data_IF_245342136182
#
_entry.id   IF_245342136182
#
_cell.length_a   1.000
_cell.length_b   1.000
_cell.length_c   1.000
_cell.angle_alpha   90.00
_cell.angle_beta   90.00
_cell.angle_gamma   90.00
#
_symmetry.space_group_name_H-M   'P 1'
#
loop_
_entity.id
_entity.type
_entity.pdbx_description
1 polymer ?
#
# COMPACT_ATOMS: atom_id res chain seq x y z
N UNK A 1 1.91 26.99 5.76
CA UNK A 1 3.07 26.16 5.12
C UNK A 1 3.08 24.91 4.46
N UNK A 2 2.54 25.23 3.01
CA UNK A 2 2.61 24.25 1.87
C UNK A 2 3.80 23.67 1.63
N UNK A 3 4.45 22.86 1.92
CA UNK A 3 5.21 22.28 1.11
C UNK A 3 5.39 20.77 0.58
N UNK A 4 3.95 20.69 0.03
CA UNK A 4 4.20 19.39 -0.55
C UNK A 4 3.09 19.90 -1.57
N UNK A 5 3.06 19.42 -2.99
CA UNK A 5 2.27 19.37 -3.97
C UNK A 5 0.96 18.46 -3.76
N UNK A 6 0.87 17.86 -2.48
CA UNK A 6 0.14 16.81 -2.45
C UNK A 6 -0.80 16.92 -1.74
N UNK A 7 -2.50 17.04 -1.87
CA UNK A 7 -3.40 17.15 -0.70
C UNK A 7 -3.44 15.25 0.10
N UNK A 8 -1.78 15.58 0.81
CA UNK A 8 -2.47 14.47 1.99
C UNK A 8 -3.27 14.61 3.54
N UNK A 9 -3.84 13.62 3.28
CA UNK A 9 -4.65 14.12 4.52
C UNK A 9 -4.05 13.57 5.78
N UNK A 10 -4.91 14.27 6.95
CA UNK A 10 -3.93 13.79 8.25
C UNK A 10 -4.20 11.98 8.18
N UNK A 11 -5.13 11.78 8.17
CA UNK A 11 -5.48 10.37 7.66
C UNK A 11 -4.33 9.73 7.07
N UNK A 12 -3.80 9.83 5.58
CA UNK A 12 -2.57 9.87 4.86
C UNK A 12 -1.50 9.56 5.78
N UNK A 13 -1.00 10.79 6.24
CA UNK A 13 0.13 11.22 7.15
C UNK A 13 0.42 10.07 8.10
N UNK A 14 -0.93 9.52 8.87
CA UNK A 14 -0.67 8.27 9.96
C UNK A 14 -0.24 7.22 9.33
N UNK A 15 -1.20 6.90 8.33
CA UNK A 15 -0.45 6.01 7.56
C UNK A 15 0.63 5.88 7.17
N UNK A 16 1.29 6.64 6.48
CA UNK A 16 2.47 7.05 5.44
C UNK A 16 4.04 6.59 6.82
N UNK A 17 3.42 7.33 7.80
CA UNK A 17 4.27 6.99 9.61
C UNK A 17 4.11 5.48 9.99
N UNK A 18 3.07 5.01 9.54
CA UNK A 18 2.47 3.44 9.97
C UNK A 18 3.33 2.23 8.41
N UNK A 19 3.38 3.13 7.74
CA UNK A 19 3.66 1.74 6.71
C UNK A 19 5.40 1.06 6.12
N UNK A 20 6.39 1.63 7.21
CA UNK A 20 7.20 0.80 7.39
C UNK A 20 8.73 1.45 7.53
N UNK A 21 9.19 2.80 7.76
CA UNK A 21 10.44 3.31 7.99
C UNK A 21 10.90 2.66 9.46
N UNK A 22 9.47 2.39 10.42
CA UNK A 22 9.79 1.64 11.84
C UNK A 22 9.85 0.40 11.74
N UNK A 23 11.56 0.42 11.24
CA UNK A 23 11.63 -1.19 11.47
C UNK A 23 12.70 -1.51 10.47
N UNK A 24 13.24 -1.46 9.17
CA UNK A 24 14.34 -1.54 8.37
C UNK A 24 15.13 -0.93 8.57
N UNK A 25 14.78 0.76 9.21
CA UNK A 25 16.45 0.99 9.61
C UNK A 25 16.52 1.05 10.78
N UNK A 26 15.77 1.11 11.78
CA UNK A 26 16.48 0.56 12.86
C UNK A 26 17.13 -0.89 13.25
N UNK A 27 17.03 -1.90 12.35
CA UNK A 27 17.34 -3.47 12.54
C UNK A 27 18.76 -2.70 11.81
N UNK A 28 18.79 -2.06 10.78
CA UNK A 28 20.03 -1.58 10.05
C UNK A 28 21.15 -0.79 11.28
N UNK A 29 20.35 -0.11 11.51
CA UNK A 29 21.39 0.73 12.59
C UNK A 29 21.93 0.10 13.76
N UNK A 30 21.36 -0.93 14.25
CA UNK A 30 21.53 -1.93 15.27
C UNK A 30 22.58 -2.97 14.76
N UNK A 31 22.32 -3.08 13.94
CA UNK A 31 23.40 -4.15 12.98
C UNK A 31 24.54 -3.51 12.74
N UNK A 32 24.54 -1.96 12.40
CA UNK A 32 25.79 -0.92 12.29
C UNK A 32 26.72 -1.65 13.53
N UNK A 33 25.71 -0.71 14.53
CA UNK A 33 26.42 -0.92 15.91
C UNK A 33 26.92 -2.58 16.39
N UNK A 34 26.19 -3.38 15.97
CA UNK A 34 26.83 -5.01 16.04
C UNK A 34 28.17 -4.86 15.53
N UNK A 35 28.65 -3.82 14.61
CA UNK A 35 29.22 -4.16 13.85
C UNK A 35 30.77 -3.74 14.36
N UNK A 36 30.60 -2.56 14.76
CA UNK A 36 31.49 -1.29 15.52
C UNK A 36 32.25 -2.24 16.83
N UNK A 37 33.48 -2.12 16.62
CA UNK A 37 34.61 -2.87 17.66
C UNK A 37 35.02 -2.24 18.92
N UNK A 38 34.61 -1.23 18.84
CA UNK A 38 35.26 -0.06 19.85
C UNK A 38 34.45 -0.78 21.32
N UNK A 39 32.90 -1.26 21.57
CA UNK A 39 32.51 -1.62 22.62
C UNK A 39 32.68 -3.25 22.50
N UNK A 40 32.80 -3.11 24.23
CA UNK A 40 32.78 -4.52 25.12
C UNK A 40 31.89 -5.62 24.44
N UNK A 41 32.10 -7.01 23.75
CA UNK A 41 31.24 -7.54 22.93
C UNK A 41 29.67 -8.07 24.20
N UNK A 42 29.84 -8.26 25.01
CA UNK A 42 29.09 -9.05 25.77
C UNK A 42 27.71 -7.97 26.20
N UNK A 43 28.44 -6.75 26.32
CA UNK A 43 27.36 -5.32 26.36
C UNK A 43 26.74 -5.40 24.87
N UNK A 44 27.68 -5.42 23.91
CA UNK A 44 27.35 -5.08 22.66
C UNK A 44 25.76 -5.77 22.15
N UNK A 45 25.90 -7.75 22.63
CA UNK A 45 25.07 -8.56 22.16
C UNK A 45 24.01 -7.99 23.35
N UNK A 46 23.85 -7.75 24.61
CA UNK A 46 23.05 -7.74 25.27
C UNK A 46 22.33 -6.42 24.95
N UNK A 47 22.62 -5.50 24.12
CA UNK A 47 21.75 -4.18 23.26
C UNK A 47 20.88 -4.55 22.32
N UNK A 48 22.38 -5.41 21.11
CA UNK A 48 21.47 -6.32 19.96
C UNK A 48 19.93 -7.16 20.43
N UNK A 49 20.13 -7.70 21.51
CA UNK A 49 18.87 -8.57 21.26
C UNK A 49 18.00 -7.49 22.20
N UNK A 50 17.95 -6.93 22.72
CA UNK A 50 16.65 -6.09 23.15
C UNK A 50 16.10 -4.91 22.25
N UNK A 51 17.14 -4.40 21.41
CA UNK A 51 16.49 -3.88 20.33
C UNK A 51 16.21 -4.58 19.46
N UNK A 52 16.52 -5.39 18.92
CA UNK A 52 15.96 -6.52 17.90
C UNK A 52 14.57 -6.97 18.68
N UNK A 53 14.41 -7.31 19.20
CA UNK A 53 13.18 -7.96 20.22
C UNK A 53 11.89 -6.77 20.23
N UNK A 54 12.78 -5.78 20.83
CA UNK A 54 11.83 -4.26 20.90
C UNK A 54 11.30 -4.06 19.40
N UNK A 55 12.05 -3.71 18.40
CA UNK A 55 11.97 -3.37 17.00
C UNK A 55 11.03 -4.61 16.30
N UNK A 56 11.13 -5.77 16.38
CA UNK A 56 10.65 -6.57 16.29
C UNK A 56 9.11 -6.81 16.46
N UNK A 57 8.88 -6.77 17.87
CA UNK A 57 7.49 -6.81 18.85
C UNK A 57 6.99 -5.40 18.27
N UNK A 58 7.35 -4.04 17.97
CA UNK A 58 7.06 -3.09 17.49
C UNK A 58 6.34 -3.22 15.98
N UNK A 59 7.18 -3.76 15.25
CA UNK A 59 6.81 -4.64 14.00
C UNK A 59 5.55 -5.07 13.74
N UNK A 60 5.31 -6.14 14.61
CA UNK A 60 4.31 -7.04 14.80
C UNK A 60 3.35 -6.43 14.93
N UNK A 61 3.18 -5.67 16.03
CA UNK A 61 1.68 -4.65 16.66
C UNK A 61 1.91 -3.90 15.00
N UNK A 62 2.48 -2.92 14.56
CA UNK A 62 2.47 -1.63 13.73
C UNK A 62 2.02 -3.00 12.53
N UNK A 63 2.46 -3.28 11.97
CA UNK A 63 2.22 -4.44 11.08
C UNK A 63 0.86 -4.96 10.60
N UNK A 64 0.79 -5.73 11.89
CA UNK A 64 -1.13 -6.24 11.80
C UNK A 64 -1.72 -5.12 12.18
N UNK A 65 -1.48 -4.34 13.22
CA UNK A 65 -2.71 -2.71 13.08
C UNK A 65 -2.80 -2.38 11.48
N UNK A 66 -1.68 -2.17 10.56
CA UNK A 66 -2.07 -1.44 9.25
C UNK A 66 -3.46 -2.03 8.66
N UNK A 67 -3.43 -3.52 8.65
CA UNK A 67 -4.27 -4.13 7.61
C UNK A 67 -5.81 -3.67 8.73
N UNK A 68 -5.87 -3.22 9.69
CA UNK A 68 -6.94 -2.72 10.47
C UNK A 68 -7.16 -1.16 10.13
N UNK A 69 -6.33 -0.72 10.15
CA UNK A 69 -6.05 0.71 9.91
C UNK A 69 -6.72 1.24 8.21
N UNK A 70 -6.49 -0.10 7.52
CA UNK A 70 -6.75 0.62 6.21
C UNK A 70 -7.99 0.22 5.87
N UNK A 71 -8.54 -0.68 6.95
CA UNK A 71 -9.70 -1.18 6.90
C UNK A 71 -10.74 0.27 7.56
N UNK A 72 -10.10 0.96 8.58
CA UNK A 72 -10.85 1.89 9.28
C UNK A 72 -11.47 3.14 8.40
N UNK A 73 -9.82 3.26 7.65
CA UNK A 73 -9.75 4.39 6.85
C UNK A 73 -10.54 4.62 5.52
N UNK A 74 -11.10 3.35 5.45
CA UNK A 74 -12.58 3.20 4.19
C UNK A 74 -11.23 3.55 2.99
N UNK A 75 -10.05 3.20 2.48
CA UNK A 75 -9.65 2.90 1.69
C UNK A 75 -10.02 2.12 0.44
N UNK A 76 -11.24 1.89 1.06
CA UNK A 76 -12.05 0.48 0.20
C UNK A 76 -13.19 1.45 -0.55
N UNK A 77 -13.05 3.14 -0.46
CA UNK A 77 -13.66 3.89 -1.50
C UNK A 77 -13.25 4.00 -2.42
N UNK A 78 -12.57 3.25 -3.22
CA UNK A 78 -12.18 4.03 -4.81
C UNK A 78 -13.30 5.59 -5.09
N UNK A 79 -12.33 6.50 -5.55
CA UNK A 79 -13.02 7.71 -5.58
C UNK A 79 -14.48 7.63 -6.09
N UNK A 80 -15.63 8.29 -5.41
CA UNK A 80 -16.85 7.73 -6.29
C UNK A 80 -16.54 7.91 -8.16
N UNK A 81 -15.91 8.54 -8.21
CA UNK A 81 -15.13 9.07 -10.03
C UNK A 81 -14.59 7.45 -10.43
N UNK A 82 -13.95 6.73 -9.64
CA UNK A 82 -13.37 5.87 -10.10
C UNK A 82 -13.97 4.97 -10.59
N UNK A 83 -15.23 5.17 -9.80
CA UNK A 83 -16.46 3.90 -9.86
C UNK A 83 -17.11 3.86 -10.85
N UNK A 84 -17.52 5.72 -10.84
CA UNK A 84 -18.34 5.85 -11.90
C UNK A 84 -17.58 5.72 -13.37
N UNK A 85 -16.12 6.21 -14.13
CA UNK A 85 -15.24 6.05 -14.48
C UNK A 85 -15.12 4.37 -15.01
N UNK A 86 -15.42 3.25 -13.97
CA UNK A 86 -15.27 2.04 -14.45
C UNK A 86 -16.42 1.39 -14.86
N UNK A 87 -17.89 2.37 -14.50
CA UNK A 87 -18.91 1.81 -14.99
C UNK A 87 -19.13 2.63 -16.17
N UNK A 88 -18.91 3.41 -16.42
CA UNK A 88 -19.02 4.21 -18.02
C UNK A 88 -17.60 3.34 -19.45
N UNK A 89 -16.72 2.27 -18.65
CA UNK A 89 -15.74 2.11 -19.42
C UNK A 89 -16.12 0.42 -19.49
N UNK A 90 -17.37 -0.20 -18.64
CA UNK A 90 -17.98 -1.07 -18.82
C UNK A 90 -18.66 -1.00 -19.44
N UNK A 91 -19.48 0.25 -19.94
CA UNK A 91 -21.22 0.61 -21.01
C UNK A 91 -20.28 0.69 -21.90
N UNK A 92 -19.23 1.25 -22.34
CA UNK A 92 -18.40 1.42 -23.26
C UNK A 92 -18.29 0.02 -24.34
N UNK A 93 -17.42 -0.77 -22.76
CA UNK A 93 -17.42 -2.35 -23.46
C UNK A 93 -18.11 -2.89 -24.11
N UNK A 94 -19.56 -2.86 -23.35
CA UNK A 94 -20.87 -3.52 -23.73
C UNK A 94 -21.46 -2.90 -25.30
N UNK A 95 -21.49 -1.84 -25.60
CA UNK A 95 -21.68 -1.66 -26.67
C UNK A 95 -21.21 -2.10 -27.84
N UNK A 96 -19.54 -1.77 -27.52
CA UNK A 96 -18.76 -2.52 -29.10
C UNK A 96 -18.99 -3.45 -29.21
N UNK A 97 -19.24 -4.62 -28.28
CA UNK A 97 -20.18 -5.95 -28.21
C UNK A 97 -21.33 -6.24 -28.97
N UNK A 98 -21.95 -5.64 -28.77
CA UNK A 98 -23.72 -5.15 -29.22
C UNK A 98 -23.68 -5.06 -30.40
N UNK A 99 -22.81 -4.17 -31.25
CA UNK A 99 -22.71 -3.17 -32.29
C UNK A 99 -21.85 -3.98 -33.39
N UNK A 100 -20.99 -4.98 -33.06
CA UNK A 100 -19.84 -5.86 -33.29
C UNK A 100 -20.90 -7.40 -34.01
N UNK A 101 -22.21 -7.83 -32.82
CA UNK A 101 -22.59 -8.69 -33.03
C UNK A 101 -23.92 -8.25 -34.15
N UNK A 102 -24.66 -7.09 -34.15
CA UNK A 102 -25.34 -6.73 -34.83
C UNK A 102 -24.88 -6.62 -36.46
N UNK A 103 -23.56 -6.15 -36.97
CA UNK A 103 -23.40 -5.98 -37.63
C UNK A 103 -23.06 -7.45 -38.09
N UNK A 104 -22.49 -8.33 -37.81
CA UNK A 104 -22.41 -9.81 -37.80
C UNK A 104 -23.30 -10.26 -38.39
N UNK A 105 -24.58 -10.27 -37.81
CA UNK A 105 -26.09 -10.60 -38.26
C UNK A 105 -26.34 -10.35 -39.49
N UNK A 106 -25.88 -8.45 -39.53
CA UNK A 106 -26.81 -7.97 -40.97
C UNK A 106 -25.57 -8.95 -42.01
N UNK A 107 -24.58 -9.09 -41.58
CA UNK A 107 -23.28 -9.57 -42.80
C UNK A 107 -23.55 -11.10 -43.22
N UNK A 108 -24.17 -11.63 -42.24
CA UNK A 108 -24.90 -13.29 -42.07
C UNK A 108 -26.36 -12.67 -43.05
N UNK A 109 -27.28 -12.41 -42.98
CA UNK A 109 -28.58 -11.70 -43.39
C UNK A 109 -28.39 -11.10 -44.89
N UNK A 110 -26.87 -10.70 -44.88
CA UNK A 110 -27.35 -10.04 -46.34
C UNK A 110 -26.16 -10.32 -47.51
N UNK A 111 -26.48 -11.90 -46.80
CA UNK A 111 -25.50 -12.58 -47.98
C UNK A 111 -26.49 -13.86 -48.73
N UNK A 112 -27.88 -13.77 -49.10
CA UNK A 112 -28.80 -14.29 -49.67
C UNK A 112 -29.57 -13.62 -50.69
#
# INVERSE_FOLDING_TARGET
>A
MKCSGVHLSWKDCVILTLSGLRGSMSLILVLIVSLDIEIETITRHRFLFHISMIVLLTLIINGTSSKYLVKILGLHHGTKGSEIVLLQAFEHVRRQTSWKLTKSLQMLTGRT
#
